data_IF_317091855417
#
_entry.id   IF_317091855417
#
_cell.length_a   1.000
_cell.length_b   1.000
_cell.length_c   1.000
_cell.angle_alpha   90.00
_cell.angle_beta   90.00
_cell.angle_gamma   90.00
#
_symmetry.space_group_name_H-M   'P 1'
#
loop_
_entity.id
_entity.type
_entity.pdbx_description
1 polymer ?
#
# COMPACT_ATOMS: atom_id res chain seq x y z
N UNK A 1 -3.14 28.11 20.68
CA UNK A 1 -2.18 26.85 20.66
C UNK A 1 -2.46 27.26 18.57
N UNK A 2 -1.58 27.33 18.25
CA UNK A 2 -1.16 26.81 16.40
C UNK A 2 -1.32 25.76 15.86
N UNK A 3 -2.36 24.89 15.93
CA UNK A 3 -2.52 24.26 15.00
C UNK A 3 -1.81 23.50 14.17
N UNK A 4 -0.19 23.38 13.83
CA UNK A 4 0.13 23.06 12.29
C UNK A 4 -0.32 22.08 11.74
N UNK A 5 -1.37 22.38 11.00
CA UNK A 5 -1.89 20.84 10.42
C UNK A 5 -0.80 20.09 9.20
N UNK A 6 -0.60 19.14 9.64
CA UNK A 6 0.50 17.92 9.06
C UNK A 6 0.65 18.39 7.67
N UNK A 7 1.10 18.64 6.74
CA UNK A 7 1.26 18.31 4.97
C UNK A 7 1.37 17.12 4.69
N UNK A 8 0.56 16.63 4.06
CA UNK A 8 1.07 15.39 2.89
C UNK A 8 1.68 15.79 1.55
N UNK A 9 2.60 15.07 1.42
CA UNK A 9 3.50 15.33 -0.05
C UNK A 9 2.69 14.08 -0.43
N UNK A 10 2.65 14.10 -1.89
CA UNK A 10 2.78 12.72 -2.77
C UNK A 10 3.50 12.58 -3.79
N UNK A 11 3.40 11.43 -4.12
CA UNK A 11 5.20 11.00 -4.96
C UNK A 11 4.38 10.92 -6.66
N UNK A 12 5.36 10.76 -7.54
CA UNK A 12 4.69 10.27 -8.81
C UNK A 12 3.55 9.14 -8.53
N UNK A 13 2.13 9.04 -9.66
CA UNK A 13 1.37 8.16 -9.07
C UNK A 13 1.72 6.81 -10.42
N UNK A 14 1.28 5.47 -9.87
CA UNK A 14 1.71 4.18 -10.37
C UNK A 14 0.42 3.45 -10.68
N UNK A 15 0.48 2.91 -11.72
CA UNK A 15 -0.77 2.19 -12.15
C UNK A 15 -0.42 0.43 -12.28
N UNK A 16 -1.45 0.32 -10.93
CA UNK A 16 -1.10 -1.21 -10.72
C UNK A 16 -2.73 -1.47 -10.81
N UNK A 17 -2.35 -3.10 -11.31
CA UNK A 17 -3.74 -3.94 -11.30
C UNK A 17 -3.81 -5.23 -10.24
N UNK A 18 -4.80 -5.55 -9.97
CA UNK A 18 -4.98 -6.15 -8.54
C UNK A 18 -6.16 -7.12 -9.16
N UNK A 19 -5.35 -8.65 -9.21
CA UNK A 19 -6.16 -9.96 -9.98
C UNK A 19 -6.70 -10.47 -9.01
N UNK A 20 -7.82 -10.29 -8.21
CA UNK A 20 -8.71 -11.20 -7.25
C UNK A 20 -9.10 -12.56 -7.68
N UNK A 21 -8.56 -12.88 -9.19
CA UNK A 21 -8.91 -14.57 -9.45
C UNK A 21 -7.73 -15.05 -8.92
N UNK A 22 -6.43 -14.57 -8.38
CA UNK A 22 -5.45 -14.67 -7.87
C UNK A 22 -5.36 -15.42 -6.58
N UNK A 23 -4.72 -16.49 -6.08
CA UNK A 23 -5.18 -17.08 -4.54
C UNK A 23 -4.26 -16.06 -3.97
N UNK A 24 -4.24 -15.89 -2.47
CA UNK A 24 -3.59 -14.92 -1.80
C UNK A 24 -2.02 -15.76 -2.24
N UNK A 25 -1.77 -17.18 -1.99
CA UNK A 25 -0.39 -17.69 -2.12
C UNK A 25 0.57 -17.16 -3.83
N UNK A 26 -0.64 -16.90 -4.57
CA UNK A 26 -0.05 -16.17 -5.54
C UNK A 26 0.19 -15.42 -5.79
N UNK A 27 -0.41 -14.20 -4.84
CA UNK A 27 -0.65 -12.39 -4.86
C UNK A 27 0.74 -12.40 -3.70
N UNK A 28 1.12 -13.54 -3.11
CA UNK A 28 2.27 -13.24 -2.32
C UNK A 28 3.38 -13.65 -2.95
N UNK A 29 3.67 -14.64 -3.60
CA UNK A 29 4.46 -15.37 -4.53
C UNK A 29 4.90 -14.10 -5.86
N UNK A 30 4.16 -13.44 -6.19
CA UNK A 30 3.82 -12.71 -7.20
C UNK A 30 5.07 -11.42 -6.57
N UNK A 31 3.63 -10.68 -5.62
CA UNK A 31 4.46 -9.76 -4.94
C UNK A 31 5.86 -9.73 -4.58
N UNK A 32 6.78 -10.56 -3.89
CA UNK A 32 8.03 -10.87 -3.65
C UNK A 32 8.34 -10.16 -2.71
N UNK A 33 6.70 -9.98 -1.54
CA UNK A 33 7.25 -9.55 -0.33
C UNK A 33 7.55 -10.57 0.85
N UNK A 34 8.60 -10.05 1.64
CA UNK A 34 8.98 -11.07 2.56
C UNK A 34 9.47 -12.32 2.21
N UNK A 35 10.93 -13.09 2.01
CA UNK A 35 11.80 -13.91 2.62
C UNK A 35 11.73 -14.46 3.81
N UNK A 36 10.91 -15.35 4.54
CA UNK A 36 10.96 -15.90 5.37
C UNK A 36 9.63 -15.86 6.85
N UNK A 37 9.79 -15.23 7.56
CA UNK A 37 8.84 -15.26 8.68
C UNK A 37 7.69 -13.53 8.32
N UNK A 38 8.28 -12.68 7.47
CA UNK A 38 7.32 -11.75 7.01
C UNK A 38 6.09 -12.26 5.83
N UNK A 39 6.30 -13.59 5.85
CA UNK A 39 5.47 -14.22 4.68
C UNK A 39 4.09 -14.75 5.76
N UNK A 40 4.44 -15.20 6.90
CA UNK A 40 3.28 -15.69 7.69
C UNK A 40 2.55 -14.49 8.26
N UNK A 41 2.50 -13.37 8.36
CA UNK A 41 1.95 -12.16 8.48
C UNK A 41 1.27 -11.38 7.35
N UNK A 42 1.62 -11.65 6.15
CA UNK A 42 0.84 -11.11 5.09
C UNK A 42 -0.23 -12.20 5.11
N UNK A 43 -0.34 -13.52 5.21
CA UNK A 43 -0.75 -15.00 5.36
C UNK A 43 -2.30 -14.81 6.00
N UNK A 44 -1.58 -13.15 7.44
CA UNK A 44 -3.30 -13.39 8.11
C UNK A 44 -4.32 -12.91 7.52
N UNK A 45 -3.73 -11.65 6.60
CA UNK A 45 -4.51 -10.89 6.12
C UNK A 45 -5.68 -11.57 5.10
N UNK A 46 -6.85 -11.23 5.29
CA UNK A 46 -8.09 -11.71 3.99
C UNK A 46 -7.84 -10.68 3.43
N UNK A 47 -7.82 -10.92 1.91
CA UNK A 47 -8.07 -10.13 0.58
C UNK A 47 -9.41 -10.09 0.05
N UNK A 48 -10.24 -8.88 -0.13
CA UNK A 48 -11.24 -8.53 0.06
C UNK A 48 -11.67 -8.03 -1.33
N UNK A 49 -12.02 -8.92 -2.41
CA UNK A 49 -12.61 -7.96 -3.64
C UNK A 49 -13.31 -8.96 -4.47
N UNK A 50 -13.14 -8.77 -6.05
CA UNK A 50 -13.68 -9.67 -7.01
C UNK A 50 -13.22 -9.08 -8.21
N UNK A 51 -12.94 -9.84 -9.79
CA UNK A 51 -12.13 -9.72 -10.75
C UNK A 51 -11.39 -9.16 -10.97
N UNK A 52 -11.15 -8.17 -11.89
CA UNK A 52 -9.65 -7.39 -12.08
C UNK A 52 -10.08 -6.04 -11.97
N UNK A 53 -9.33 -4.96 -10.97
CA UNK A 53 -9.46 -3.73 -11.02
C UNK A 53 -7.96 -3.39 -11.55
N UNK A 54 -8.57 -1.76 -12.02
CA UNK A 54 -6.81 -0.95 -11.91
C UNK A 54 -7.33 0.13 -11.12
N UNK A 55 -5.72 0.53 -10.47
CA UNK A 55 -6.08 1.49 -9.61
C UNK A 55 -4.88 2.10 -9.90
N UNK A 56 -4.64 3.21 -9.26
CA UNK A 56 -3.73 4.63 -8.97
C UNK A 56 -3.11 4.28 -7.69
N UNK A 57 -1.52 4.26 -7.24
CA UNK A 57 -0.75 4.19 -6.28
C UNK A 57 0.39 5.14 -6.25
N UNK A 58 0.19 5.50 -5.15
CA UNK A 58 1.33 6.63 -4.51
C UNK A 58 1.92 6.78 -3.05
N UNK A 59 3.11 6.96 -3.10
CA UNK A 59 3.56 7.41 -1.84
C UNK A 59 3.35 8.45 -1.17
N UNK A 60 2.76 8.41 0.30
CA UNK A 60 2.40 9.64 0.96
C UNK A 60 3.42 10.02 2.14
N UNK A 61 3.88 10.92 1.97
CA UNK A 61 5.11 11.25 2.79
C UNK A 61 4.65 12.26 3.81
N UNK A 62 5.07 12.21 5.14
CA UNK A 62 4.18 12.58 6.16
C UNK A 62 5.68 13.70 6.62
N UNK A 63 5.44 15.29 6.94
CA UNK A 63 7.27 15.47 7.61
C UNK A 63 7.24 15.87 8.89
N UNK A 64 5.89 14.87 9.63
CA UNK A 64 6.50 15.14 11.39
C UNK A 64 5.65 13.47 11.46
N UNK A 65 6.34 13.26 12.69
CA UNK A 65 5.77 12.62 13.34
C UNK A 65 4.12 12.63 13.54
N UNK A 66 3.33 11.53 13.12
CA UNK A 66 1.87 11.55 13.17
C UNK A 66 1.57 10.14 13.95
N UNK A 67 0.19 10.48 14.64
CA UNK A 67 -0.59 9.09 14.73
C UNK A 67 -1.33 8.54 13.59
N UNK A 68 -1.58 7.32 13.70
CA UNK A 68 -2.40 6.11 12.86
C UNK A 68 -3.65 7.19 12.51
N UNK A 69 -4.47 7.05 12.92
CA UNK A 69 -5.82 7.97 13.29
C UNK A 69 -6.01 9.55 12.18
N UNK A 70 -4.87 10.01 12.72
CA UNK A 70 -4.41 11.36 11.90
C UNK A 70 -3.63 11.21 10.53
N UNK A 71 -3.07 9.93 10.34
CA UNK A 71 -2.72 9.81 8.91
C UNK A 71 -3.62 9.31 8.11
N UNK A 72 -5.08 8.47 8.66
CA UNK A 72 -6.03 8.15 7.66
C UNK A 72 -6.74 8.78 7.33
N UNK A 73 -6.46 10.46 8.63
CA UNK A 73 -7.81 11.51 8.02
C UNK A 73 -7.35 12.26 7.30
N UNK A 74 -5.41 12.59 7.15
CA UNK A 74 -5.07 13.38 6.02
C UNK A 74 -4.63 12.59 4.63
N UNK A 75 -4.43 11.37 4.70
CA UNK A 75 -4.94 10.81 3.48
C UNK A 75 -6.45 10.61 2.93
N UNK A 76 -7.03 10.93 3.45
CA UNK A 76 -8.62 10.80 2.99
C UNK A 76 -9.06 11.81 2.64
N UNK A 77 -8.28 12.92 3.27
CA UNK A 77 -8.25 14.65 3.10
C UNK A 77 -7.84 15.30 1.48
N UNK A 78 -6.67 14.76 0.78
CA UNK A 78 -5.76 14.17 -0.07
C UNK A 78 -6.73 13.57 -0.92
N UNK A 79 -7.81 12.91 -0.81
CA UNK A 79 -8.40 12.06 -1.93
C UNK A 79 -7.91 10.56 -2.41
N UNK A 80 -6.82 10.00 -1.17
CA UNK A 80 -6.60 9.12 -1.21
C UNK A 80 -6.98 7.85 -0.65
N UNK A 81 -7.06 7.03 -0.21
CA UNK A 81 -7.21 5.90 0.43
C UNK A 81 -5.91 4.90 1.61
N UNK A 82 -6.15 4.26 2.44
CA UNK A 82 -5.12 3.70 2.45
C UNK A 82 -4.84 2.59 1.69
N UNK A 83 -3.26 1.56 1.34
CA UNK A 83 -3.54 0.90 0.80
C UNK A 83 -3.60 -0.48 1.38
N UNK A 84 -4.39 -1.47 0.65
CA UNK A 84 -4.82 -2.47 1.42
C UNK A 84 -3.51 -3.99 0.93
N UNK A 85 -3.21 -5.19 1.41
CA UNK A 85 -2.61 -6.02 1.17
C UNK A 85 -2.04 -6.32 0.09
N UNK A 86 -3.68 -6.69 -0.95
CA UNK A 86 -4.09 -7.11 -1.99
C UNK A 86 -3.08 -5.93 -3.14
N UNK A 87 -3.31 -4.35 -2.69
CA UNK A 87 -2.56 -3.26 -3.31
C UNK A 87 -0.95 -3.47 -3.12
N UNK A 88 -0.56 -3.51 -2.00
CA UNK A 88 1.03 -3.73 -2.19
C UNK A 88 1.53 -5.14 -3.40
N UNK A 89 0.73 -6.40 -2.55
CA UNK A 89 0.98 -7.29 -3.33
C UNK A 89 1.18 -7.08 -4.87
N UNK A 90 0.26 -6.77 -5.59
CA UNK A 90 0.12 -5.92 -6.54
C UNK A 90 1.11 -5.05 -7.28
N UNK A 91 1.37 -4.11 -6.36
CA UNK A 91 2.58 -2.85 -6.35
C UNK A 91 3.98 -3.72 -6.37
N UNK A 92 4.07 -4.62 -5.40
CA UNK A 92 5.43 -5.02 -5.69
C UNK A 92 5.62 -6.23 -6.75
N UNK A 93 4.57 -7.06 -7.33
CA UNK A 93 4.54 -7.92 -8.39
C UNK A 93 4.81 -6.80 -9.92
N UNK A 94 4.54 -5.59 -9.75
CA UNK A 94 4.48 -4.54 -10.88
C UNK A 94 5.56 -4.02 -10.91
N UNK A 95 6.03 -2.99 -9.96
CA UNK A 95 7.80 -2.38 -9.56
C UNK A 95 8.35 -3.20 -8.57
N UNK A 96 8.78 -4.29 -9.02
CA UNK A 96 9.54 -4.96 -7.95
C UNK A 96 10.66 -3.59 -7.29
N UNK A 97 11.45 -2.93 -8.17
CA UNK A 97 12.34 -2.65 -7.94
C UNK A 97 12.00 -1.04 -6.90
N UNK A 98 11.03 -0.52 -7.02
CA UNK A 98 10.53 0.63 -6.79
C UNK A 98 9.99 0.04 -4.77
N UNK A 99 9.64 -1.31 -4.64
CA UNK A 99 9.13 -1.85 -3.86
C UNK A 99 10.30 -2.83 -3.00
N UNK A 100 11.85 -2.67 -3.70
CA UNK A 100 13.36 -2.89 -3.11
C UNK A 100 13.69 -1.42 -2.33
N UNK A 101 13.21 -0.33 -2.71
CA UNK A 101 13.75 0.87 -2.41
C UNK A 101 13.15 1.83 -1.41
N UNK A 102 11.95 1.05 -1.67
CA UNK A 102 11.34 1.71 -0.26
C UNK A 102 10.85 0.90 0.60
N UNK A 103 10.75 0.38 1.91
CA UNK A 103 9.81 -0.40 3.17
C UNK A 103 8.79 0.28 3.19
N UNK A 104 7.59 -0.22 2.13
CA UNK A 104 6.63 0.10 2.32
C UNK A 104 5.66 -0.61 2.58
N UNK A 105 4.77 0.09 3.89
CA UNK A 105 3.56 -0.06 4.87
C UNK A 105 2.00 0.40 4.07
N UNK A 106 1.29 -0.37 4.14
CA UNK A 106 0.17 -0.05 3.61
C UNK A 106 -0.49 -0.08 4.95
#
# INVERSE_FOLDING_TARGET
MTTTTPTIQTSETFNITVDYSKSREQMVADGQYGGGDENAYVRSYSIEGSGTISCEACYLYFDCDISLEDAIREIKQAGWSPAKIEHLLSFGATYPEEQRRFEIVA
#
